data_IF_014275437218
#
_entry.id   IF_014275437218
#
_cell.length_a   1.000
_cell.length_b   1.000
_cell.length_c   1.000
_cell.angle_alpha   90.00
_cell.angle_beta   90.00
_cell.angle_gamma   90.00
#
_symmetry.space_group_name_H-M   'P 1'
#
loop_
_entity.id
_entity.type
_entity.pdbx_description
1 polymer ?
#
# COMPACT_ATOMS: atom_id res chain seq x y z
N UNK A 1 -44.22 -48.32 -50.07
CA UNK A 1 -44.57 -46.94 -51.85
C UNK A 1 -43.51 -45.91 -51.07
N UNK A 2 -42.45 -45.98 -51.79
CA UNK A 2 -41.22 -44.62 -51.84
C UNK A 2 -40.62 -45.17 -50.84
N UNK A 3 -39.20 -45.29 -51.29
CA UNK A 3 -37.82 -45.04 -51.09
C UNK A 3 -37.73 -43.35 -51.16
N UNK A 4 -36.52 -42.74 -50.74
CA UNK A 4 -35.84 -41.79 -51.05
C UNK A 4 -34.54 -41.42 -50.56
N UNK A 5 -33.72 -41.93 -51.52
CA UNK A 5 -32.16 -41.59 -50.92
C UNK A 5 -31.98 -40.30 -50.80
N UNK A 6 -30.62 -39.90 -49.72
CA UNK A 6 -30.21 -38.85 -50.10
C UNK A 6 -28.90 -38.79 -49.54
N UNK A 7 -28.23 -38.91 -50.42
CA UNK A 7 -26.38 -38.33 -50.76
C UNK A 7 -25.87 -37.55 -49.84
N UNK A 8 -25.18 -37.76 -48.96
CA UNK A 8 -24.41 -36.68 -48.25
C UNK A 8 -23.03 -36.95 -48.41
N UNK A 9 -22.22 -36.38 -49.40
CA UNK A 9 -21.07 -35.84 -49.38
C UNK A 9 -19.98 -35.90 -47.89
N UNK A 10 -19.26 -36.31 -47.65
CA UNK A 10 -18.34 -36.28 -46.05
C UNK A 10 -17.66 -35.59 -47.11
N UNK A 11 -17.36 -34.45 -47.10
CA UNK A 11 -16.12 -33.27 -47.06
C UNK A 11 -15.37 -33.10 -45.69
N UNK A 12 -14.33 -33.55 -46.05
CA UNK A 12 -13.36 -33.37 -45.08
C UNK A 12 -12.26 -32.58 -44.98
N UNK A 13 -12.44 -31.58 -43.93
CA UNK A 13 -11.21 -30.33 -43.76
C UNK A 13 -10.57 -30.40 -42.97
N UNK A 14 -9.22 -30.71 -43.63
CA UNK A 14 -7.89 -30.57 -42.94
C UNK A 14 -7.28 -29.43 -42.65
N UNK A 15 -7.55 -29.62 -41.25
CA UNK A 15 -6.78 -28.21 -40.82
C UNK A 15 -5.44 -28.65 -40.30
N UNK A 16 -4.55 -27.84 -41.21
CA UNK A 16 -3.63 -28.02 -41.31
C UNK A 16 -3.27 -26.91 -39.76
N UNK A 17 -2.53 -27.37 -38.62
CA UNK A 17 -1.72 -26.69 -37.51
C UNK A 17 -0.14 -26.37 -37.70
N UNK A 18 -0.16 -25.16 -38.13
CA UNK A 18 1.26 -24.92 -37.76
C UNK A 18 2.12 -25.35 -36.56
N UNK A 19 3.07 -26.16 -37.10
CA UNK A 19 3.90 -26.22 -35.52
C UNK A 19 5.08 -25.56 -35.80
N UNK A 20 4.97 -24.90 -34.74
CA UNK A 20 6.23 -23.99 -34.41
C UNK A 20 6.54 -24.63 -32.90
N UNK A 21 7.49 -24.93 -32.92
CA UNK A 21 7.85 -26.15 -31.99
C UNK A 21 9.18 -25.12 -31.14
N UNK A 22 8.45 -24.42 -30.07
CA UNK A 22 9.02 -24.05 -28.92
C UNK A 22 9.87 -24.97 -28.06
N UNK A 23 10.89 -25.24 -28.43
CA UNK A 23 11.82 -25.74 -26.97
C UNK A 23 11.13 -25.15 -25.72
N UNK A 24 11.55 -26.74 -24.63
CA UNK A 24 11.35 -26.07 -23.55
C UNK A 24 12.31 -25.36 -22.92
N UNK A 25 12.26 -24.42 -22.35
CA UNK A 25 13.44 -23.92 -21.63
C UNK A 25 13.91 -24.06 -20.47
N UNK A 26 14.55 -25.04 -19.86
CA UNK A 26 15.16 -25.60 -19.15
C UNK A 26 16.10 -24.84 -18.28
N UNK A 27 15.41 -24.17 -17.61
CA UNK A 27 16.25 -23.36 -16.05
C UNK A 27 17.07 -24.27 -15.06
N UNK A 28 18.63 -24.31 -15.65
CA UNK A 28 19.25 -25.23 -14.71
C UNK A 28 20.03 -24.06 -13.89
N UNK A 29 19.19 -23.93 -12.99
CA UNK A 29 19.72 -22.93 -11.20
C UNK A 29 21.49 -23.49 -10.63
N UNK A 30 22.23 -23.13 -11.66
CA UNK A 30 23.63 -23.41 -10.61
C UNK A 30 23.71 -22.43 -9.45
N UNK A 31 23.88 -22.86 -7.92
CA UNK A 31 23.89 -22.26 -7.19
C UNK A 31 25.08 -20.87 -6.34
N UNK A 32 25.84 -20.90 -7.84
CA UNK A 32 27.07 -19.88 -7.53
C UNK A 32 26.92 -18.59 -8.84
N UNK A 33 25.99 -18.51 -9.50
CA UNK A 33 25.69 -17.23 -10.26
C UNK A 33 26.05 -15.85 -9.71
N UNK A 34 27.37 -15.69 -9.00
CA UNK A 34 27.76 -14.17 -8.83
C UNK A 34 27.90 -13.73 -10.72
N UNK A 35 26.78 -13.19 -11.15
CA UNK A 35 27.20 -13.10 -12.85
C UNK A 35 27.80 -11.36 -12.35
N UNK A 36 28.90 -11.24 -12.78
CA UNK A 36 30.02 -10.32 -13.30
C UNK A 36 29.30 -9.35 -14.39
N UNK A 37 28.09 -9.15 -14.05
CA UNK A 37 27.41 -7.99 -15.36
C UNK A 37 28.59 -6.75 -15.54
N UNK A 38 29.11 -6.80 -16.84
CA UNK A 38 29.69 -5.83 -17.18
C UNK A 38 28.33 -4.66 -17.46
N UNK A 39 28.38 -3.34 -17.35
CA UNK A 39 27.47 -2.69 -17.64
C UNK A 39 27.00 -2.17 -19.00
N UNK A 40 26.47 -2.92 -20.14
CA UNK A 40 25.70 -2.88 -21.62
C UNK A 40 24.84 -1.86 -20.43
N UNK A 41 24.81 -1.20 -21.18
CA UNK A 41 23.42 -0.35 -21.39
C UNK A 41 21.70 -0.70 -21.62
N UNK A 42 21.71 -2.07 -20.83
CA UNK A 42 20.26 -2.93 -20.56
C UNK A 42 19.48 -1.79 -20.28
N UNK A 43 18.62 -1.37 -21.34
CA UNK A 43 17.49 -0.77 -21.42
C UNK A 43 16.46 -1.76 -20.46
N UNK A 44 15.92 -1.31 -19.60
CA UNK A 44 15.00 -1.91 -18.41
C UNK A 44 13.92 -2.02 -19.62
N UNK A 45 13.75 -3.25 -19.74
CA UNK A 45 12.17 -3.34 -20.75
C UNK A 45 10.75 -3.67 -19.95
N UNK A 46 10.99 -3.42 -18.93
CA UNK A 46 9.92 -3.48 -17.84
C UNK A 46 9.34 -1.68 -17.55
N UNK A 47 8.05 -1.44 -17.24
CA UNK A 47 8.04 -0.35 -16.41
C UNK A 47 8.78 -0.05 -15.45
N UNK A 48 9.55 1.02 -15.64
CA UNK A 48 10.18 1.93 -14.22
C UNK A 48 9.28 1.74 -12.94
N UNK A 49 10.30 1.40 -11.88
CA UNK A 49 9.77 1.19 -10.15
C UNK A 49 9.08 2.93 -9.92
N UNK A 50 7.66 2.66 -9.61
CA UNK A 50 6.84 3.96 -9.25
C UNK A 50 7.50 4.44 -8.45
N UNK A 51 7.41 5.52 -8.17
CA UNK A 51 8.09 6.75 -7.20
C UNK A 51 7.95 7.08 -6.14
N UNK A 52 6.57 6.60 -6.06
CA UNK A 52 5.80 6.42 -4.31
C UNK A 52 5.51 4.89 -4.09
N UNK A 53 6.16 3.95 -4.59
CA UNK A 53 5.74 2.77 -4.26
C UNK A 53 4.71 2.44 -2.86
N UNK A 54 3.93 1.81 -2.92
CA UNK A 54 3.25 0.98 -1.53
C UNK A 54 4.14 0.53 -0.75
N UNK A 55 3.61 0.72 0.51
CA UNK A 55 4.10 0.35 1.43
C UNK A 55 2.91 -0.33 2.78
N UNK A 56 3.68 -1.17 3.68
CA UNK A 56 2.29 -1.53 4.78
C UNK A 56 2.68 -2.02 5.77
N UNK A 57 2.51 -1.74 7.18
CA UNK A 57 3.25 -2.07 8.82
C UNK A 57 1.81 -2.68 9.21
N UNK A 58 2.74 -3.30 10.13
CA UNK A 58 1.62 -4.40 11.17
C UNK A 58 1.86 -4.18 12.45
N UNK A 59 0.60 -4.05 13.40
CA UNK A 59 0.73 -4.46 14.58
C UNK A 59 0.15 -5.30 15.11
N UNK A 60 0.99 -6.12 16.12
CA UNK A 60 2.26 -6.12 15.98
C UNK A 60 3.13 -6.11 14.55
N UNK A 61 4.55 -5.57 15.13
CA UNK A 61 5.38 -5.29 13.64
C UNK A 61 5.88 -7.08 13.14
N UNK A 62 6.08 -7.71 14.34
CA UNK A 62 6.45 -9.23 13.80
C UNK A 62 5.35 -10.24 13.66
N UNK A 63 4.29 -9.70 13.09
CA UNK A 63 3.04 -10.51 13.11
C UNK A 63 2.96 -11.20 11.08
N UNK A 64 3.85 -10.18 10.31
CA UNK A 64 3.96 -11.46 9.33
C UNK A 64 5.05 -12.64 9.40
N UNK A 65 6.31 -12.48 10.54
CA UNK A 65 7.08 -13.38 10.46
C UNK A 65 6.49 -14.81 11.19
N UNK A 66 5.83 -14.15 12.70
CA UNK A 66 5.18 -14.94 13.41
C UNK A 66 3.62 -15.86 12.56
N UNK A 67 3.32 -15.26 11.59
CA UNK A 67 2.27 -15.72 10.82
C UNK A 67 2.64 -16.90 9.62
N UNK A 68 4.15 -16.90 9.23
CA UNK A 68 4.84 -17.62 8.35
C UNK A 68 5.27 -18.44 9.05
N UNK A 69 6.03 -18.50 10.40
CA UNK A 69 6.50 -19.78 11.43
C UNK A 69 5.48 -20.40 12.05
N UNK A 70 4.24 -19.82 11.59
CA UNK A 70 2.95 -21.07 12.53
C UNK A 70 3.55 -20.38 13.80
N UNK A 71 4.15 -19.56 14.60
CA UNK A 71 3.58 -19.18 16.02
C UNK A 71 2.74 -18.50 16.45
N UNK A 72 1.67 -18.03 15.35
CA UNK A 72 0.19 -17.29 15.26
C UNK A 72 -0.67 -17.62 14.53
N UNK A 73 -1.95 -17.89 15.17
CA UNK A 73 -2.56 -18.46 14.03
C UNK A 73 -3.96 -17.20 13.87
N UNK A 74 -3.71 -16.15 15.16
CA UNK A 74 -4.31 -15.00 15.34
C UNK A 74 -4.21 -13.98 13.92
N UNK A 75 -4.81 -12.90 13.66
CA UNK A 75 -4.93 -11.49 12.83
C UNK A 75 -4.02 -10.39 13.50
N UNK A 76 -3.50 -9.77 12.79
CA UNK A 76 -2.92 -8.69 13.68
C UNK A 76 -3.58 -7.93 14.06
N UNK A 77 -3.14 -6.55 15.43
CA UNK A 77 -4.40 -6.19 15.54
C UNK A 77 -5.05 -4.99 15.07
N UNK A 78 -3.88 -4.40 14.13
CA UNK A 78 -3.64 -3.60 13.17
C UNK A 78 -2.79 -3.45 11.89
N UNK A 79 -3.32 -2.88 10.68
CA UNK A 79 -2.38 -2.57 9.57
C UNK A 79 -3.06 -1.05 9.05
N UNK A 80 -1.51 -0.75 8.73
CA UNK A 80 -1.89 0.58 7.36
C UNK A 80 -1.61 0.27 5.86
N UNK A 81 -1.75 0.68 5.37
CA UNK A 81 -1.30 0.49 4.08
C UNK A 81 -1.44 2.25 3.19
N UNK A 82 -0.26 2.07 2.42
CA UNK A 82 -0.22 3.83 2.25
C UNK A 82 1.13 3.57 1.02
N UNK A 83 0.99 4.70 0.21
CA UNK A 83 1.93 4.82 -0.78
C UNK A 83 2.88 5.97 -0.24
N UNK A 84 4.07 5.23 -0.31
CA UNK A 84 5.94 6.50 -0.17
C UNK A 84 5.98 7.55 -0.89
N UNK A 85 5.56 8.39 -0.87
CA UNK A 85 6.21 10.05 -1.56
C UNK A 85 7.67 10.10 -1.14
N UNK A 86 8.56 10.57 -2.04
CA UNK A 86 9.58 10.97 -1.54
C UNK A 86 9.65 12.74 -1.17
N UNK A 87 11.09 12.98 -0.98
CA UNK A 87 10.97 14.82 -1.17
C UNK A 87 11.51 15.06 -2.50
N UNK A 88 13.09 13.98 -2.61
CA UNK A 88 13.68 14.71 -4.20
C UNK A 88 14.12 15.95 -3.87
N UNK A 89 14.37 16.58 -2.82
CA UNK A 89 14.90 17.79 -3.32
C UNK A 89 14.00 19.18 -3.00
N UNK A 90 12.49 18.57 -2.99
CA UNK A 90 11.23 19.20 -2.64
C UNK A 90 11.11 19.69 -1.05
N UNK A 91 10.25 20.57 -0.90
CA UNK A 91 10.40 20.98 0.90
C UNK A 91 8.91 20.73 0.55
N UNK A 92 8.75 20.35 1.83
CA UNK A 92 6.85 19.97 2.45
C UNK A 92 6.48 21.16 1.97
N UNK A 93 5.91 22.27 2.43
CA UNK A 93 5.41 23.18 2.79
C UNK A 93 5.63 24.54 1.13
N UNK A 94 6.24 23.73 0.66
CA UNK A 94 6.46 24.54 -0.60
C UNK A 94 6.58 24.35 -1.92
N UNK A 95 6.28 22.59 -2.10
CA UNK A 95 6.00 22.27 -3.14
C UNK A 95 5.15 21.05 -3.35
N UNK A 96 4.76 20.63 -1.61
CA UNK A 96 3.96 19.19 -1.39
C UNK A 96 2.59 19.54 -1.03
N UNK A 97 2.76 20.31 -0.41
CA UNK A 97 1.33 19.85 1.03
C UNK A 97 1.34 22.20 1.02
N UNK A 98 0.06 22.12 1.40
CA UNK A 98 -0.56 23.35 1.83
C UNK A 98 -0.95 23.53 2.89
N UNK A 99 -0.51 24.55 3.83
CA UNK A 99 -1.34 24.68 5.15
C UNK A 99 -2.95 24.46 5.48
N UNK A 100 -3.90 23.95 5.76
CA UNK A 100 -5.20 24.09 6.34
C UNK A 100 -5.80 23.06 5.04
N UNK A 101 -5.40 22.46 4.02
CA UNK A 101 -5.71 22.19 3.13
C UNK A 101 -5.46 20.19 3.68
N UNK A 102 -6.86 19.34 2.36
CA UNK A 102 -6.67 17.88 2.66
C UNK A 102 -5.15 17.63 1.60
N UNK A 103 -4.83 16.52 2.20
CA UNK A 103 -4.00 15.81 1.84
C UNK A 103 -4.05 14.18 2.49
N UNK A 104 -3.93 13.36 1.25
CA UNK A 104 -4.02 11.69 1.29
C UNK A 104 -3.22 11.00 2.20
N UNK A 105 -2.60 11.83 2.90
CA UNK A 105 -1.56 11.33 3.82
C UNK A 105 -0.46 10.07 3.05
N UNK A 106 -0.25 10.75 2.03
CA UNK A 106 0.60 9.75 0.53
C UNK A 106 0.70 10.00 -0.50
N UNK A 107 0.92 9.00 -1.34
CA UNK A 107 0.64 9.35 -3.08
C UNK A 107 -0.61 8.24 -3.53
N UNK A 108 -0.92 8.40 -4.92
CA UNK A 108 -1.79 7.68 -5.66
C UNK A 108 -3.14 6.89 -4.89
N UNK A 109 -3.11 6.18 -4.22
CA UNK A 109 -4.10 5.44 -3.62
C UNK A 109 -4.54 5.93 -2.23
N UNK A 110 -5.42 6.05 -1.54
CA UNK A 110 -6.07 6.57 -0.63
C UNK A 110 -5.08 5.89 0.51
N UNK A 111 -4.25 6.62 1.89
CA UNK A 111 -3.53 6.03 2.86
C UNK A 111 -5.03 5.07 3.94
N UNK A 112 -4.98 4.02 3.70
CA UNK A 112 -6.13 3.01 4.35
C UNK A 112 -5.55 2.53 6.33
N UNK A 113 -6.45 1.89 6.63
CA UNK A 113 -5.73 1.45 8.02
C UNK A 113 -7.47 0.20 8.35
N UNK A 114 -6.65 -1.18 8.67
CA UNK A 114 -7.15 -1.92 8.78
C UNK A 114 -6.98 -2.38 10.57
N UNK A 115 -8.39 -2.06 11.09
CA UNK A 115 -8.20 -2.61 12.69
C UNK A 115 -9.48 -3.58 12.63
N UNK A 116 -8.53 -5.06 13.18
CA UNK A 116 -9.02 -5.91 13.42
C UNK A 116 -9.55 -6.41 14.77
N UNK A 117 -9.52 -5.62 15.64
CA UNK A 117 -10.27 -5.40 17.24
C UNK A 117 -10.60 -3.92 17.07
N UNK A 118 -11.63 -4.21 18.31
CA UNK A 118 -11.82 -2.66 18.57
C UNK A 118 -11.06 -1.83 19.36
N UNK A 119 -10.47 -0.45 19.29
CA UNK A 119 -9.92 0.56 19.40
C UNK A 119 -10.14 1.90 20.26
N UNK A 120 -9.33 2.17 20.74
CA UNK A 120 -9.67 3.42 21.77
C UNK A 120 -8.78 4.40 20.92
N UNK A 121 -9.09 6.03 20.19
CA UNK A 121 -8.13 6.67 19.52
C UNK A 121 -8.59 8.00 20.61
N UNK A 122 -7.83 8.60 21.54
CA UNK A 122 -7.83 9.60 21.48
C UNK A 122 -9.82 9.74 22.63
N UNK A 123 -10.05 8.87 23.52
CA UNK A 123 -10.98 8.84 24.16
C UNK A 123 -12.18 8.32 23.25
N UNK A 124 -12.08 8.17 21.90
CA UNK A 124 -13.33 7.59 20.94
C UNK A 124 -13.19 6.02 20.48
N UNK A 125 -13.78 5.43 20.39
CA UNK A 125 -13.83 3.64 20.25
C UNK A 125 -14.24 3.78 18.68
N UNK A 126 -13.51 2.94 18.47
CA UNK A 126 -13.35 2.30 17.11
C UNK A 126 -13.83 1.05 16.99
N UNK A 127 -14.79 0.80 16.19
CA UNK A 127 -15.13 -0.77 15.27
C UNK A 127 -13.96 -1.27 14.68
N UNK A 128 -14.07 -2.88 14.60
CA UNK A 128 -12.85 -3.22 13.71
C UNK A 128 -13.81 -3.37 12.78
N UNK A 129 -13.02 -2.61 11.60
CA UNK A 129 -12.88 -2.54 10.32
C UNK A 129 -11.48 -1.63 9.40
N UNK A 130 -11.92 -1.25 8.27
CA UNK A 130 -11.06 -0.47 7.60
C UNK A 130 -11.29 0.94 7.26
N UNK A 131 -10.56 1.95 7.19
CA UNK A 131 -10.70 3.14 7.37
C UNK A 131 -9.89 3.87 6.13
N UNK A 132 -9.94 4.87 5.67
CA UNK A 132 -9.20 5.87 5.25
C UNK A 132 -8.55 6.91 6.25
N UNK A 133 -7.58 7.09 5.90
CA UNK A 133 -6.61 8.50 6.49
C UNK A 133 -6.37 9.29 5.39
N UNK A 134 -7.21 10.54 5.80
CA UNK A 134 -6.26 11.87 5.48
C UNK A 134 -5.82 12.93 6.43
N UNK A 135 -5.13 13.99 6.05
CA UNK A 135 -4.31 15.00 6.89
C UNK A 135 -4.44 16.17 6.63
N UNK A 136 -4.91 17.19 7.48
CA UNK A 136 -4.87 18.64 7.00
C UNK A 136 -3.53 19.09 7.84
N UNK A 137 -2.56 19.54 7.50
CA UNK A 137 -1.79 19.86 7.92
C UNK A 137 -1.91 21.14 8.63
N UNK A 138 -1.44 21.65 9.83
CA UNK A 138 -1.18 22.85 10.20
C UNK A 138 0.84 22.86 10.61
N UNK A 139 0.73 24.04 10.77
CA UNK A 139 2.65 24.55 11.58
C UNK A 139 2.57 23.93 12.65
N UNK A 140 1.85 23.97 13.04
CA UNK A 140 2.27 23.03 14.64
C UNK A 140 1.90 22.32 15.31
N UNK A 141 0.12 21.45 14.10
CA UNK A 141 -0.16 20.47 14.57
C UNK A 141 -0.81 19.73 12.97
N UNK A 142 -0.78 18.22 13.62
CA UNK A 142 -1.79 17.51 12.48
C UNK A 142 -3.14 17.42 12.51
N UNK A 143 -4.45 17.38 11.37
CA UNK A 143 -5.31 17.04 12.07
C UNK A 143 -5.70 15.82 11.58
N UNK A 144 -5.59 14.19 11.49
CA UNK A 144 -5.63 13.32 11.17
C UNK A 144 -7.40 12.65 10.78
N UNK A 145 -8.02 12.59 10.28
CA UNK A 145 -9.29 12.25 9.87
C UNK A 145 -9.55 10.90 9.26
N UNK A 146 -10.13 10.49 9.95
CA UNK A 146 -10.80 8.82 9.76
C UNK A 146 -12.17 8.89 8.90
N UNK A 147 -12.31 8.32 7.39
CA UNK A 147 -13.26 8.39 6.43
C UNK A 147 -13.73 7.17 6.07
N UNK A 148 -14.71 6.99 6.10
CA UNK A 148 -15.52 5.65 5.18
C UNK A 148 -15.42 5.06 3.80
N UNK A 149 -14.53 6.27 3.10
CA UNK A 149 -14.93 6.13 1.59
C UNK A 149 -13.52 5.23 1.24
N UNK A 150 -13.48 3.78 1.62
CA UNK A 150 -12.49 2.99 1.23
C UNK A 150 -12.40 2.49 -0.21
N UNK A 151 -11.23 2.22 -0.79
CA UNK A 151 -11.02 2.23 -2.32
C UNK A 151 -10.71 3.34 -3.02
N UNK A 152 -10.88 3.94 -2.63
CA UNK A 152 -10.50 5.73 -2.91
C UNK A 152 -9.21 6.03 -3.93
N UNK A 153 -9.62 6.53 -5.19
CA UNK A 153 -8.30 6.89 -5.93
C UNK A 153 -8.30 8.23 -6.37
N UNK A 154 -7.46 8.81 -6.03
CA UNK A 154 -7.19 10.45 -6.52
C UNK A 154 -7.79 11.43 -5.25
N UNK A 155 -7.10 12.91 -5.94
CA UNK A 155 -6.93 14.27 -4.36
C UNK A 155 -8.37 14.37 -4.34
N UNK A 156 -9.00 14.71 -2.96
CA UNK A 156 -9.88 15.54 -2.46
C UNK A 156 -10.66 14.58 -1.52
N UNK A 157 -10.63 13.81 -0.42
CA UNK A 157 -11.54 13.58 0.79
C UNK A 157 -13.01 13.87 0.72
N UNK A 158 -13.92 13.18 0.48
CA UNK A 158 -15.10 13.88 0.37
C UNK A 158 -15.51 13.81 2.26
N UNK A 159 -15.91 14.64 2.55
CA UNK A 159 -16.02 15.06 3.58
C UNK A 159 -17.39 14.89 4.65
N UNK A 160 -18.26 14.64 3.88
CA UNK A 160 -19.43 13.92 4.43
C UNK A 160 -19.40 12.65 4.75
N UNK A 161 -18.13 11.85 4.77
CA UNK A 161 -17.58 10.62 5.10
C UNK A 161 -17.07 10.33 6.07
N UNK A 162 -16.31 11.68 6.57
CA UNK A 162 -15.53 11.45 8.10
C UNK A 162 -16.51 10.94 9.07
N UNK A 163 -15.77 10.61 9.60
CA UNK A 163 -16.39 9.52 10.72
C UNK A 163 -15.92 10.46 12.23
N UNK A 164 -14.33 10.95 12.30
CA UNK A 164 -14.17 11.55 13.37
C UNK A 164 -12.52 11.83 12.62
N UNK A 165 -12.43 13.01 13.93
CA UNK A 165 -11.12 14.15 13.37
C UNK A 165 -10.25 14.00 14.60
N UNK A 166 -8.93 13.82 14.18
CA UNK A 166 -8.09 14.06 15.73
C UNK A 166 -6.75 15.00 15.26
N UNK A 167 -6.69 16.51 16.06
CA UNK A 167 -5.74 16.99 16.15
C UNK A 167 -4.44 16.53 16.84
N UNK A 168 -3.64 16.30 15.93
CA UNK A 168 -2.46 15.96 17.02
C UNK A 168 -1.31 16.79 16.89
N UNK A 169 -0.37 17.46 17.69
CA UNK A 169 1.21 18.13 17.93
C UNK A 169 1.97 17.43 16.86
N UNK A 170 2.53 18.03 16.08
CA UNK A 170 3.87 17.92 15.36
C UNK A 170 4.94 17.72 16.15
N UNK A 171 5.93 17.36 16.27
CA UNK A 171 7.53 17.38 16.76
C UNK A 171 8.19 17.33 15.44
N UNK A 172 9.17 18.26 15.57
CA UNK A 172 10.38 18.82 14.98
C UNK A 172 11.67 17.35 14.81
N UNK A 173 12.25 17.06 14.33
CA UNK A 173 13.34 15.79 14.10
C UNK A 173 14.55 16.31 14.15
N UNK A 174 15.52 16.12 14.49
CA UNK A 174 17.03 16.42 13.86
C UNK A 174 17.01 15.92 12.72
N UNK A 175 16.97 14.54 12.49
CA UNK A 175 17.08 13.83 10.69
C UNK A 175 15.89 13.73 10.22
N UNK A 176 16.22 14.44 8.87
CA UNK A 176 15.22 14.66 7.74
C UNK A 176 14.62 12.98 7.73
N UNK A 177 13.19 12.70 6.94
CA UNK A 177 13.22 11.51 6.63
C UNK A 177 12.57 11.97 5.06
N UNK A 178 13.22 11.62 4.22
CA UNK A 178 13.48 11.22 2.77
C UNK A 178 12.15 10.72 2.23
N UNK A 179 11.55 9.80 2.77
CA UNK A 179 10.68 8.56 2.41
C UNK A 179 9.67 9.19 3.52
N UNK A 180 8.02 9.56 3.00
CA UNK A 180 7.02 9.52 3.85
C UNK A 180 7.15 8.28 4.85
N UNK A 181 7.36 8.04 5.66
CA UNK A 181 7.17 6.27 7.02
C UNK A 181 5.45 6.57 7.78
N UNK A 182 5.54 5.31 8.01
CA UNK A 182 4.09 5.65 8.34
C UNK A 182 4.07 4.04 9.02
N UNK A 183 4.15 3.96 10.47
CA UNK A 183 4.42 2.71 10.87
C UNK A 183 4.10 2.54 12.79
N UNK A 184 4.02 1.74 13.56
CA UNK A 184 3.30 1.43 14.74
C UNK A 184 4.52 1.48 15.29
N UNK A 185 4.59 2.32 16.61
CA UNK A 185 5.48 2.41 17.56
C UNK A 185 4.69 1.46 18.92
N UNK A 186 5.42 0.28 19.83
CA UNK A 186 4.97 -0.44 20.42
C UNK A 186 4.20 1.05 21.50
N UNK A 187 3.24 0.92 22.59
CA UNK A 187 3.12 1.56 23.53
C UNK A 187 2.51 0.45 24.60
N UNK A 188 2.42 0.48 26.16
CA UNK A 188 2.35 -0.31 27.12
C UNK A 188 0.79 -1.02 26.74
N UNK A 189 -0.01 0.13 26.32
CA UNK A 189 -1.04 -0.11 25.95
C UNK A 189 -1.91 -0.23 25.21
N UNK A 190 -1.22 -0.25 23.72
CA UNK A 190 -0.78 -0.45 22.01
C UNK A 190 -0.03 0.35 21.03
N UNK A 191 -0.36 1.30 20.80
CA UNK A 191 0.65 1.36 19.78
C UNK A 191 0.59 2.99 19.21
N UNK A 192 1.51 4.22 19.41
CA UNK A 192 1.11 5.20 18.36
C UNK A 192 1.49 4.87 16.90
N UNK A 193 0.51 5.68 16.26
CA UNK A 193 0.92 5.53 14.57
C UNK A 193 1.62 6.45 14.41
N UNK A 194 2.49 6.50 13.85
CA UNK A 194 4.02 6.95 13.89
C UNK A 194 3.86 7.67 12.67
N UNK A 195 4.00 9.07 11.50
CA UNK A 195 3.71 9.87 10.46
C UNK A 195 4.69 10.60 10.42
N UNK A 196 5.72 10.07 9.62
CA UNK A 196 7.11 10.99 9.39
C UNK A 196 8.16 11.06 8.09
N UNK A 197 7.49 12.49 8.08
CA UNK A 197 8.50 12.87 6.75
C UNK A 197 8.77 14.26 6.59
N UNK A 198 9.91 14.52 5.90
CA UNK A 198 10.99 15.41 6.15
C UNK A 198 11.21 15.55 8.08
N UNK A 199 11.47 16.79 8.12
CA UNK A 199 11.48 16.80 9.91
C UNK A 199 10.53 16.53 10.77
N UNK A 200 9.42 16.44 10.04
CA UNK A 200 8.16 16.16 10.68
C UNK A 200 7.88 14.86 11.29
N UNK A 201 7.21 14.83 12.53
CA UNK A 201 6.85 13.77 12.85
C UNK A 201 5.25 14.03 13.86
N UNK A 202 4.46 13.46 13.53
CA UNK A 202 2.98 13.65 14.10
C UNK A 202 2.95 11.93 14.59
N UNK A 203 2.47 12.14 15.86
CA UNK A 203 2.16 10.50 16.42
C UNK A 203 0.76 10.38 16.94
N UNK A 204 0.07 9.16 16.36
CA UNK A 204 -1.37 9.21 16.62
C UNK A 204 -1.62 8.03 17.93
N UNK A 205 -2.47 8.00 18.97
CA UNK A 205 -1.68 7.16 20.13
C UNK A 205 -3.28 6.66 20.15
N UNK A 206 -3.12 4.93 19.75
CA UNK A 206 -4.18 3.93 19.45
C UNK A 206 -4.03 3.09 20.32
N UNK A 207 -4.98 2.50 21.25
CA UNK A 207 -5.38 1.63 22.39
C UNK A 207 -5.87 0.27 21.79
N UNK A 208 -5.53 -0.94 22.16
CA UNK A 208 -6.29 -2.07 21.28
C UNK A 208 -7.02 -2.98 23.01
#
# INVERSE_FOLDING_TARGET
MKTFISFICLVTISIACNNQNKEPITLDLNENDSLSIKPNNVINPFDPIDISPMDMSYFPEDYPQKKMSKETTDLPKARIIYSRPHLAGRRLFVNLLKYGEPWRLGANEATEIDFYKSVTILSKKFNPGRYVLYCIPEKDNWTIVFNSNIDSWGLHPDASKDIDRFTIPITMKEKSQEYLTIYFDPTKTGADLVMRWGFIEARLPISF
#
